data_IF_382814750941
#
_entry.id   IF_382814750941
#
_cell.length_a   1.000
_cell.length_b   1.000
_cell.length_c   1.000
_cell.angle_alpha   90.00
_cell.angle_beta   90.00
_cell.angle_gamma   90.00
#
_symmetry.space_group_name_H-M   'P 1'
#
loop_
_entity.id
_entity.type
_entity.pdbx_description
1 polymer ?
#
# COMPACT_ATOMS: atom_id res chain seq x y z
N UNK A 1 4.13 -19.48 -5.71
CA UNK A 1 3.27 -17.83 -5.56
C UNK A 1 4.08 -16.81 -4.44
N UNK A 2 3.88 -15.61 -4.56
CA UNK A 2 4.62 -14.67 -4.51
C UNK A 2 3.47 -14.06 -3.06
N UNK A 3 4.00 -13.93 -1.83
CA UNK A 3 2.68 -13.13 -0.77
C UNK A 3 2.80 -11.94 -0.85
N UNK A 4 1.72 -11.30 -0.98
CA UNK A 4 1.87 -9.49 -0.52
C UNK A 4 1.06 -9.36 0.58
N UNK A 5 1.41 -8.41 1.54
CA UNK A 5 0.57 -7.14 2.40
C UNK A 5 0.06 -6.37 1.86
N UNK A 6 -1.14 -6.27 1.81
CA UNK A 6 -2.07 -4.71 1.71
C UNK A 6 -1.84 -3.84 3.20
N UNK A 7 -1.42 -2.64 2.85
CA UNK A 7 -1.68 -1.34 3.94
C UNK A 7 -2.48 -0.60 3.82
N UNK A 8 -3.68 -0.63 4.26
CA UNK A 8 -4.74 0.23 4.55
C UNK A 8 -4.83 1.45 5.75
N UNK A 9 -5.56 2.62 5.73
CA UNK A 9 -6.28 3.11 6.54
C UNK A 9 -7.41 2.40 7.21
N UNK A 10 -7.81 2.78 8.44
CA UNK A 10 -8.79 2.18 9.49
C UNK A 10 -10.58 2.46 8.41
N UNK A 11 -10.46 3.36 7.99
CA UNK A 11 -11.78 3.80 7.01
C UNK A 11 -11.57 2.65 5.99
N UNK A 12 -10.45 2.53 4.93
CA UNK A 12 -10.44 1.30 3.86
C UNK A 12 -10.39 -0.21 4.32
N UNK A 13 -9.62 0.01 5.38
CA UNK A 13 -10.06 -1.78 6.09
C UNK A 13 -11.37 -2.26 6.69
N UNK A 14 -12.42 -1.20 6.92
CA UNK A 14 -14.25 -1.25 7.19
C UNK A 14 -13.76 -1.06 8.87
N UNK A 15 -12.75 -0.60 9.30
CA UNK A 15 -12.90 -0.19 10.66
C UNK A 15 -13.79 0.90 11.23
N UNK A 16 -14.56 1.59 10.31
CA UNK A 16 -15.36 2.30 11.23
C UNK A 16 -14.64 4.12 10.17
N UNK A 17 -14.80 5.48 10.81
CA UNK A 17 -14.64 6.33 9.91
C UNK A 17 -13.79 7.22 10.70
N UNK A 18 -13.58 8.55 11.26
CA UNK A 18 -13.00 9.69 12.06
C UNK A 18 -13.05 9.71 13.25
N UNK A 19 -13.92 8.49 14.03
CA UNK A 19 -13.82 7.73 15.31
C UNK A 19 -12.66 7.33 15.66
N UNK A 20 -12.23 6.41 14.59
CA UNK A 20 -11.38 5.38 14.27
C UNK A 20 -9.72 5.82 14.07
N UNK A 21 -9.61 7.20 13.59
CA UNK A 21 -8.40 7.74 13.12
C UNK A 21 -7.41 7.61 14.05
N UNK A 22 -7.80 7.34 15.27
CA UNK A 22 -6.69 7.00 16.05
C UNK A 22 -6.45 5.50 16.55
N UNK A 23 -7.25 4.43 15.93
CA UNK A 23 -6.82 3.33 15.58
C UNK A 23 -5.52 2.67 16.03
N UNK A 24 -5.00 1.71 17.04
CA UNK A 24 -3.55 1.59 16.81
C UNK A 24 -3.17 0.71 15.79
N UNK A 25 -2.02 0.04 15.24
CA UNK A 25 -1.69 -0.64 14.08
C UNK A 25 -1.98 -2.23 14.52
N UNK A 26 -2.94 -3.18 13.41
CA UNK A 26 -3.42 -4.03 13.29
C UNK A 26 -3.50 -4.63 12.20
N UNK A 27 -3.88 -6.33 11.88
CA UNK A 27 -4.12 -6.40 10.77
C UNK A 27 -4.59 -7.93 10.72
N UNK A 28 -5.34 -8.65 9.34
CA UNK A 28 -5.82 -9.88 9.41
C UNK A 28 -5.38 -10.59 8.17
N UNK A 29 -5.26 -12.06 8.32
CA UNK A 29 -4.68 -13.17 7.53
C UNK A 29 -6.23 -12.85 6.18
N UNK A 30 -6.53 -12.06 5.36
CA UNK A 30 -6.92 -11.48 4.22
C UNK A 30 -7.55 -10.30 3.74
N UNK A 31 -8.17 -10.87 2.96
CA UNK A 31 -8.20 -9.47 2.09
C UNK A 31 -9.26 -8.50 2.55
N UNK A 32 -9.23 -6.61 2.55
CA UNK A 32 -10.17 -6.32 3.27
C UNK A 32 -10.31 -5.39 2.91
N UNK A 33 -11.70 -4.35 2.20
CA UNK A 33 -11.94 -3.48 1.03
C UNK A 33 -11.39 -3.56 -0.11
N UNK A 34 -10.71 -2.76 -0.65
CA UNK A 34 -10.17 -2.74 -1.54
C UNK A 34 -9.13 -4.00 -1.93
N UNK A 35 -8.46 -4.50 -1.29
CA UNK A 35 -8.10 -6.12 -1.15
C UNK A 35 -8.84 -7.03 -2.10
N UNK A 36 -10.03 -6.61 -1.33
CA UNK A 36 -11.47 -8.13 -2.16
C UNK A 36 -11.27 -7.84 -3.86
N UNK A 37 -10.79 -6.55 -4.62
CA UNK A 37 -10.70 -5.96 -5.71
C UNK A 37 -9.16 -6.73 -6.34
N UNK A 38 -8.36 -6.37 -5.23
CA UNK A 38 -6.83 -6.43 -6.08
C UNK A 38 -6.60 -8.17 -5.78
N UNK A 39 -7.01 -8.87 -4.73
CA UNK A 39 -7.13 -10.50 -4.85
C UNK A 39 -6.80 -11.14 -6.26
N UNK A 40 -7.78 -10.50 -6.54
CA UNK A 40 -8.21 -11.96 -8.12
C UNK A 40 -6.96 -11.49 -9.12
N UNK A 41 -6.42 -9.90 -9.01
CA UNK A 41 -5.60 -9.39 -10.04
C UNK A 41 -4.37 -9.99 -9.37
N UNK A 42 -4.18 -10.21 -8.33
CA UNK A 42 -2.67 -10.68 -7.88
C UNK A 42 -2.83 -12.26 -7.76
N UNK A 43 -3.82 -13.28 -8.17
CA UNK A 43 -4.26 -14.43 -8.07
C UNK A 43 -3.99 -14.70 -9.96
N UNK A 44 -3.94 -13.67 -10.73
CA UNK A 44 -3.73 -13.64 -12.32
C UNK A 44 -2.23 -13.47 -12.64
N UNK A 45 -1.58 -13.23 -11.75
CA UNK A 45 0.23 -12.91 -12.01
C UNK A 45 1.37 -13.82 -10.93
N UNK A 46 0.12 -14.79 -10.73
CA UNK A 46 0.71 -16.04 -9.86
C UNK A 46 1.63 -15.40 -8.37
N UNK A 47 0.62 -14.70 -7.61
CA UNK A 47 0.94 -13.94 -6.40
C UNK A 47 -0.20 -13.61 -5.47
N UNK A 48 -0.22 -14.08 -4.50
CA UNK A 48 -1.47 -14.15 -3.41
C UNK A 48 -1.08 -13.10 -2.18
N UNK A 49 -2.38 -12.23 -2.28
CA UNK A 49 -2.41 -11.19 -1.07
C UNK A 49 -3.22 -11.98 0.31
N UNK A 50 -1.97 -12.13 1.07
CA UNK A 50 -2.11 -13.38 2.01
C UNK A 50 -2.55 -12.27 3.24
N UNK A 51 -2.27 -11.22 3.45
CA UNK A 51 -2.50 -10.43 4.55
C UNK A 51 -3.27 -8.57 4.16
N UNK A 52 -4.14 -8.18 4.96
CA UNK A 52 -4.24 -7.00 5.08
C UNK A 52 -3.73 -5.86 6.84
N UNK A 53 -2.72 -5.48 6.31
CA UNK A 53 -2.53 -4.61 7.73
C UNK A 53 -2.97 -3.02 7.60
N UNK A 54 -3.69 -2.72 8.99
CA UNK A 54 -4.41 -1.68 8.90
C UNK A 54 -3.75 -0.29 10.04
N UNK A 55 -4.12 1.05 10.07
CA UNK A 55 -3.81 1.56 11.18
C UNK A 55 -4.65 2.64 10.82
N UNK A 56 -5.25 3.48 11.75
CA UNK A 56 -5.64 4.89 12.17
C UNK A 56 -4.63 5.51 11.24
N UNK A 57 -4.83 6.76 10.54
CA UNK A 57 -4.27 7.33 10.03
C UNK A 57 -2.96 8.52 10.52
N UNK A 58 -4.42 9.05 12.10
CA UNK A 58 -4.14 9.96 12.78
C UNK A 58 -3.04 9.29 13.66
N UNK A 59 -2.96 8.21 13.92
CA UNK A 59 -2.37 6.92 14.75
C UNK A 59 -1.05 7.44 14.73
N UNK A 60 -1.04 6.76 13.25
CA UNK A 60 0.58 7.22 12.68
C UNK A 60 1.22 8.08 12.61
N UNK A 61 0.41 9.33 12.21
CA UNK A 61 1.06 10.73 12.39
C UNK A 61 2.10 10.68 13.89
N UNK A 62 1.63 10.18 15.26
CA UNK A 62 1.78 10.11 16.77
C UNK A 62 2.77 9.41 16.63
N UNK A 63 3.01 8.48 15.83
CA UNK A 63 4.00 6.48 16.66
C UNK A 63 4.19 6.21 15.81
N UNK A 64 4.48 7.21 14.42
CA UNK A 64 5.02 6.33 13.52
C UNK A 64 6.23 5.05 13.21
N UNK A 65 7.62 5.82 14.01
CA UNK A 65 7.97 4.43 14.72
C UNK A 65 7.71 3.04 15.27
N UNK A 66 6.45 3.13 16.00
CA UNK A 66 5.94 1.88 16.23
C UNK A 66 5.58 1.56 15.03
N UNK A 67 4.54 1.93 14.51
CA UNK A 67 3.55 1.20 13.47
C UNK A 67 4.52 0.30 12.58
N UNK A 68 5.62 1.19 12.12
CA UNK A 68 6.82 0.98 11.25
C UNK A 68 7.33 -0.31 11.66
N UNK A 69 7.83 -0.23 13.13
CA UNK A 69 8.74 -1.52 13.60
C UNK A 69 7.65 -2.78 13.68
N UNK A 70 6.11 -2.61 13.94
CA UNK A 70 5.59 -3.45 14.35
C UNK A 70 4.75 -4.38 12.52
N UNK A 71 4.61 -3.32 11.76
CA UNK A 71 4.27 -3.83 10.29
C UNK A 71 5.60 -4.39 9.86
N UNK A 72 6.87 -3.97 9.90
CA UNK A 72 7.94 -4.73 9.70
C UNK A 72 8.19 -5.94 9.89
N UNK A 73 8.21 -6.31 11.13
CA UNK A 73 7.76 -7.30 12.12
C UNK A 73 7.11 -8.48 11.92
N UNK A 74 6.10 -8.01 11.44
CA UNK A 74 4.84 -8.96 10.60
C UNK A 74 5.25 -8.86 8.86
N UNK A 75 5.71 -8.21 8.32
CA UNK A 75 5.96 -8.75 6.97
C UNK A 75 7.34 -9.60 6.88
N UNK A 76 8.58 -9.52 8.01
CA UNK A 76 9.43 -10.50 8.02
C UNK A 76 9.01 -11.96 8.41
N UNK A 77 8.29 -11.65 9.23
CA UNK A 77 7.81 -13.02 9.82
C UNK A 77 7.26 -14.16 9.28
N UNK A 78 6.32 -13.13 8.59
CA UNK A 78 5.37 -14.17 7.32
C UNK A 78 5.67 -14.04 5.98
N UNK A 79 7.63 -13.68 6.05
CA UNK A 79 8.03 -13.61 4.53
C UNK A 79 6.79 -13.10 3.62
N UNK A 80 6.64 -12.32 3.67
CA UNK A 80 6.22 -11.18 2.41
C UNK A 80 7.22 -10.71 1.87
N UNK A 81 7.05 -11.00 0.18
CA UNK A 81 7.69 -10.45 -0.56
C UNK A 81 7.72 -9.10 -0.94
N UNK A 82 6.24 -8.68 -1.10
CA UNK A 82 6.05 -7.14 -1.26
C UNK A 82 5.20 -6.78 -0.25
N UNK A 83 4.93 -5.49 -0.45
CA UNK A 83 3.71 -4.89 0.05
C UNK A 83 3.11 -3.79 -0.83
N UNK A 84 2.00 -3.91 -0.60
CA UNK A 84 1.45 -2.29 -1.21
C UNK A 84 0.63 -1.75 -0.32
N UNK A 85 1.42 -0.14 -0.31
CA UNK A 85 0.68 0.63 0.83
C UNK A 85 -0.32 1.61 0.18
N UNK A 86 -1.48 1.67 0.26
CA UNK A 86 -2.80 2.43 -0.36
C UNK A 86 -3.75 1.35 -1.11
N UNK A 87 -4.65 1.77 -1.35
CA UNK A 87 -4.87 2.77 -2.37
C UNK A 87 -5.03 4.04 -1.34
N UNK A 88 -4.03 5.08 -1.20
CA UNK A 88 -4.58 6.13 -0.72
C UNK A 88 -5.38 7.76 -1.16
N UNK A 89 -5.39 7.21 -2.67
CA UNK A 89 -6.28 8.51 -3.59
C UNK A 89 -5.62 9.93 -3.10
N UNK A 90 -6.48 11.25 -2.95
CA UNK A 90 -5.82 12.69 -2.71
C UNK A 90 -6.10 12.52 -1.03
N UNK A 91 -6.30 11.57 -0.30
CA UNK A 91 -6.21 11.88 1.41
C UNK A 91 -5.14 11.66 1.86
N UNK A 92 -4.18 13.52 2.34
CA UNK A 92 -3.32 13.23 3.08
C UNK A 92 -2.74 12.50 3.69
N UNK A 93 -3.11 12.51 4.66
CA UNK A 93 -2.95 12.08 6.13
C UNK A 93 -2.37 10.50 6.08
N UNK A 94 -3.73 9.53 4.68
CA UNK A 94 -3.23 8.14 4.65
C UNK A 94 -2.14 8.55 2.93
N UNK A 95 -1.67 9.48 2.24
CA UNK A 95 -0.81 9.26 1.81
C UNK A 95 0.49 9.16 2.22
N UNK A 96 0.78 10.50 3.41
CA UNK A 96 1.62 10.08 3.77
C UNK A 96 2.07 8.89 4.71
N UNK A 97 1.08 8.41 5.25
CA UNK A 97 1.26 7.29 6.00
C UNK A 97 2.10 5.94 5.19
N UNK A 98 1.42 6.14 3.93
CA UNK A 98 1.31 4.90 2.88
C UNK A 98 3.04 5.12 1.90
N UNK A 99 3.16 6.63 1.84
CA UNK A 99 4.99 6.66 1.77
C UNK A 99 5.76 6.68 2.53
N UNK A 100 5.34 6.96 3.57
CA UNK A 100 6.56 6.84 4.95
C UNK A 100 6.93 4.92 5.09
N UNK A 101 5.92 4.26 5.24
CA UNK A 101 5.88 2.94 5.35
C UNK A 101 6.60 2.21 4.15
N UNK A 102 5.92 2.49 3.00
CA UNK A 102 6.83 2.00 1.67
C UNK A 102 8.39 2.50 1.39
N UNK A 103 8.70 3.49 2.25
CA UNK A 103 10.05 3.57 2.31
C UNK A 103 11.18 3.37 3.30
N UNK A 104 9.92 2.71 4.37
CA UNK A 104 10.59 2.27 5.53
C UNK A 104 11.01 0.40 5.08
N UNK A 105 9.88 -0.17 5.07
CA UNK A 105 9.95 -1.59 4.07
C UNK A 105 11.16 -1.27 2.82
N UNK A 106 11.56 -0.53 1.94
CA UNK A 106 12.12 -0.68 0.98
C UNK A 106 13.97 -0.49 2.11
N UNK A 107 13.88 0.39 3.19
CA UNK A 107 15.00 0.37 3.89
C UNK A 107 15.38 -1.11 4.36
N UNK A 108 13.99 -1.95 4.88
CA UNK A 108 14.13 -2.86 5.39
C UNK A 108 15.03 -4.68 4.83
N UNK A 109 14.41 -3.95 3.66
CA UNK A 109 14.73 -4.93 2.58
C UNK A 109 13.54 -5.71 1.66
N UNK A 110 12.55 -5.35 1.99
CA UNK A 110 11.33 -5.61 1.91
C UNK A 110 10.27 -4.51 0.70
N UNK A 111 10.59 -5.30 -1.07
CA UNK A 111 9.96 -4.23 -1.95
C UNK A 111 8.51 -3.80 -1.52
N UNK A 112 8.19 -2.95 -1.67
CA UNK A 112 7.02 -2.17 -1.60
C UNK A 112 6.64 -1.43 -2.25
N UNK A 113 5.22 -0.97 -2.41
CA UNK A 113 4.77 -0.10 -3.65
C UNK A 113 3.98 0.68 -2.91
N UNK A 114 3.85 2.11 -3.07
CA UNK A 114 2.88 2.68 -2.70
C UNK A 114 1.99 3.40 -4.20
N UNK A 115 0.51 3.81 -3.99
CA UNK A 115 -0.31 3.90 -4.75
C UNK A 115 -1.09 5.59 -4.57
N UNK A 116 -1.15 6.25 -4.83
CA UNK A 116 -1.95 7.62 -4.38
C UNK A 116 -2.31 8.92 -5.78
N UNK A 117 -3.06 9.66 -5.92
CA UNK A 117 -3.50 10.51 -6.73
C UNK A 117 -2.22 11.72 -6.99
N UNK A 118 -2.05 12.31 -8.00
CA UNK A 118 -1.26 13.46 -7.79
C UNK A 118 -1.79 14.56 -6.82
N UNK A 119 -2.98 14.91 -6.34
CA UNK A 119 -3.20 15.46 -5.80
C UNK A 119 -2.77 15.08 -3.99
N UNK A 120 -2.50 14.33 -4.33
CA UNK A 120 -1.65 13.71 -2.95
C UNK A 120 -0.69 14.37 -2.80
N UNK A 121 -0.49 15.42 -1.18
CA UNK A 121 0.88 15.92 -0.78
C UNK A 121 2.21 15.11 -1.02
N UNK A 122 2.13 13.72 -0.56
CA UNK A 122 2.96 12.45 -0.68
C UNK A 122 3.43 12.50 -1.90
N UNK A 123 3.11 12.24 -2.98
CA UNK A 123 3.27 12.59 -4.13
C UNK A 123 4.32 12.90 -4.53
N UNK A 124 4.50 14.49 -4.42
CA UNK A 124 5.45 15.01 -4.76
C UNK A 124 6.73 15.21 -4.32
N UNK A 125 6.26 14.65 -2.62
CA UNK A 125 6.94 14.90 -1.70
C UNK A 125 8.32 13.44 -1.70
N UNK A 126 7.24 12.24 -2.13
CA UNK A 126 8.16 11.10 -2.16
C UNK A 126 8.41 10.44 -3.63
N UNK A 127 7.59 11.02 -4.75
CA UNK A 127 8.18 10.16 -6.06
C UNK A 127 9.86 10.05 -6.50
N UNK A 128 10.37 10.71 -6.10
CA UNK A 128 11.99 10.48 -6.42
C UNK A 128 12.59 9.32 -5.66
N UNK A 129 12.05 9.36 -3.74
CA UNK A 129 12.34 8.34 -3.35
C UNK A 129 11.76 6.87 -3.18
N UNK A 130 10.36 6.56 -4.03
CA UNK A 130 9.75 5.03 -3.74
C UNK A 130 9.04 4.99 -4.84
N UNK A 131 8.75 3.71 -4.91
CA UNK A 131 7.93 3.57 -6.34
C UNK A 131 6.07 3.70 -5.94
N UNK A 132 5.63 4.91 -6.16
CA UNK A 132 4.44 5.29 -6.44
C UNK A 132 3.80 5.04 -8.13
N UNK A 133 2.82 4.22 -7.77
CA UNK A 133 1.45 3.74 -8.63
C UNK A 133 0.77 5.05 -9.17
N UNK A 134 0.43 5.50 -10.02
CA UNK A 134 -0.73 6.60 -10.46
C UNK A 134 -1.92 6.21 -10.33
N UNK A 135 -2.81 6.82 -9.39
CA UNK A 135 -4.01 6.60 -9.64
C UNK A 135 -5.02 7.99 -9.32
N UNK A 136 -6.13 8.13 -9.51
CA UNK A 136 -7.37 8.96 -9.75
C UNK A 136 -7.70 8.98 -8.73
N UNK A 137 -7.88 10.39 -7.82
CA UNK A 137 -8.56 10.78 -6.88
C UNK A 137 -10.24 10.37 -6.37
N UNK A 138 -10.31 10.09 -5.57
CA UNK A 138 -11.36 9.72 -5.44
C UNK A 138 -13.09 9.90 -6.26
N UNK A 139 -13.95 8.64 -6.96
CA UNK A 139 -14.98 9.31 -7.70
C UNK A 139 -13.94 9.41 -9.20
N UNK A 140 -12.56 9.50 -9.79
CA UNK A 140 -12.54 9.84 -10.88
C UNK A 140 -12.32 8.48 -11.89
N UNK A 141 -11.98 8.92 -13.13
CA UNK A 141 -12.22 7.77 -14.02
C UNK A 141 -10.86 7.21 -13.92
N UNK A 142 -11.22 5.84 -14.22
CA UNK A 142 -9.45 4.96 -13.99
C UNK A 142 -9.29 4.44 -13.34
N UNK A 143 -10.13 3.88 -12.16
CA UNK A 143 -9.74 3.29 -11.19
C UNK A 143 -9.25 1.99 -11.11
N UNK A 144 -9.88 1.40 -11.91
CA UNK A 144 -10.36 -0.12 -12.23
C UNK A 144 -8.73 -0.29 -12.93
N UNK A 145 -8.36 0.41 -13.40
CA UNK A 145 -7.24 0.74 -14.26
C UNK A 145 -5.67 0.44 -13.43
N UNK A 146 -6.06 1.79 -12.74
CA UNK A 146 -5.32 1.43 -11.40
C UNK A 146 -4.82 0.27 -10.69
N UNK A 147 -6.03 -0.09 -10.13
CA UNK A 147 -6.39 -1.26 -9.93
C UNK A 147 -5.22 -2.74 -10.77
N UNK A 148 -5.45 -2.69 -11.75
CA UNK A 148 -4.70 -3.40 -12.56
C UNK A 148 -3.16 -3.54 -12.58
N UNK A 149 -2.76 -1.70 -12.62
CA UNK A 149 -1.01 -1.69 -12.63
C UNK A 149 -0.62 -1.81 -10.94
N UNK A 150 -1.55 -1.20 -9.90
CA UNK A 150 -0.84 -1.54 -8.68
C UNK A 150 -0.93 -3.33 -8.17
N UNK A 151 -1.52 -4.50 -9.30
CA UNK A 151 -1.61 -5.79 -8.59
C UNK A 151 0.12 -6.06 -10.00
N UNK A 152 0.10 -5.41 -11.09
CA UNK A 152 1.19 -5.40 -11.99
C UNK A 152 2.54 -5.20 -11.34
N UNK A 153 2.38 -3.79 -10.81
CA UNK A 153 3.90 -3.41 -10.43
C UNK A 153 4.09 -3.81 -9.17
N UNK A 154 3.87 -4.48 -8.50
CA UNK A 154 3.93 -5.20 -6.95
C UNK A 154 4.13 -6.50 -7.32
N UNK A 155 3.87 -6.96 -8.45
CA UNK A 155 4.29 -8.46 -8.39
C UNK A 155 4.91 -8.56 -9.39
N UNK A 156 5.68 -7.29 -10.00
CA UNK A 156 6.88 -7.42 -10.17
C UNK A 156 7.75 -7.45 -9.12
N UNK A 157 7.84 -6.53 -8.27
CA UNK A 157 8.60 -6.34 -7.65
C UNK A 157 8.65 -7.19 -6.61
N UNK A 158 7.33 -8.39 -6.08
CA UNK A 158 7.68 -9.39 -5.18
C UNK A 158 8.34 -10.31 -6.10
N UNK A 159 8.29 -10.00 -7.60
CA UNK A 159 9.20 -11.32 -8.29
C UNK A 159 11.21 -10.58 -8.43
N UNK A 160 11.19 -9.53 -8.40
CA UNK A 160 12.58 -8.68 -8.15
C UNK A 160 12.53 -8.73 -9.36
N UNK A 161 11.88 -8.89 -10.26
CA UNK A 161 11.70 -8.21 -11.75
C UNK A 161 11.66 -6.33 -12.19
N UNK A 162 12.59 -5.76 -13.01
CA UNK A 162 12.82 -4.40 -13.57
C UNK A 162 11.39 -4.09 -13.74
N UNK A 163 11.25 -2.51 -13.36
CA UNK A 163 10.11 -1.98 -13.50
C UNK A 163 9.89 -0.98 -14.38
N UNK A 164 11.22 -0.42 -15.18
CA UNK A 164 11.57 0.42 -15.88
C UNK A 164 10.74 0.80 -17.05
N UNK A 165 10.20 -0.69 -17.95
CA UNK A 165 9.53 -0.27 -18.85
C UNK A 165 7.87 -0.08 -18.17
N UNK A 166 7.87 0.43 -16.82
CA UNK A 166 6.42 0.68 -16.71
C UNK A 166 6.23 2.25 -16.03
N UNK A 167 7.32 3.00 -16.03
CA UNK A 167 7.45 4.34 -16.28
C UNK A 167 6.39 5.52 -16.57
N UNK A 168 5.44 4.71 -17.22
CA UNK A 168 3.85 5.51 -17.77
C UNK A 168 3.14 5.66 -16.78
N UNK A 169 3.33 4.27 -15.83
CA UNK A 169 2.45 4.09 -14.45
C UNK A 169 2.49 4.70 -13.25
N UNK A 170 3.90 5.30 -13.58
CA UNK A 170 4.72 5.56 -11.83
C UNK A 170 5.10 7.46 -12.31
N UNK A 171 4.73 7.83 -10.62
CA UNK A 171 5.10 8.94 -10.57
C UNK A 171 6.31 9.17 -11.01
#
# INVERSE_FOLDING_TARGET
MKKIALILNHVQAGMGSDENAMLPPSGKKSALGPGEILKPMFQSLDVDLVATLFCGDQYYLSHAEEVEKKFIGFAQKFEIDAVLCGPAMQYPNFGEMAARLAKAFEASGISSVASMAIENPATELFKNEITIVKMPSKGGIGLQDSFKNMALVTSRKAHKEDITNYSELLF
#
